data_IF_718771131943
#
_entry.id   IF_718771131943
#
_cell.length_a   1.000
_cell.length_b   1.000
_cell.length_c   1.000
_cell.angle_alpha   90.00
_cell.angle_beta   90.00
_cell.angle_gamma   90.00
#
_symmetry.space_group_name_H-M   'P 1'
#
loop_
_entity.id
_entity.type
_entity.pdbx_description
1 polymer ?
#
# COMPACT_ATOMS: atom_id res chain seq x y z
N UNK A 1 -44.17 7.34 -0.83
CA UNK A 1 -43.32 6.53 0.41
C UNK A 1 -42.60 6.22 -0.21
N UNK A 2 -42.30 5.47 -1.72
CA UNK A 2 -40.96 4.84 -1.82
C UNK A 2 -39.23 5.86 -2.15
N UNK A 3 -39.40 7.14 -2.27
CA UNK A 3 -38.46 7.44 -2.26
C UNK A 3 -37.48 7.66 -1.29
N UNK A 4 -38.27 8.43 0.11
CA UNK A 4 -38.06 8.60 1.42
C UNK A 4 -36.37 6.97 1.97
N UNK A 5 -37.64 5.95 1.41
CA UNK A 5 -37.09 4.35 2.24
C UNK A 5 -35.43 4.35 1.04
N UNK A 6 -35.56 4.59 0.20
CA UNK A 6 -34.38 4.66 -0.91
C UNK A 6 -33.34 5.12 -0.10
N UNK A 7 -33.80 6.67 0.33
CA UNK A 7 -32.34 7.67 0.53
C UNK A 7 -32.20 6.91 2.40
N UNK A 8 -32.93 6.86 3.09
CA UNK A 8 -32.84 5.74 4.34
C UNK A 8 -31.61 5.11 4.05
N UNK A 9 -32.04 3.63 3.40
CA UNK A 9 -30.94 2.90 3.32
C UNK A 9 -29.62 3.01 2.79
N UNK A 10 -29.84 4.14 1.35
CA UNK A 10 -28.34 4.41 1.14
C UNK A 10 -27.60 5.35 2.37
N UNK A 11 -27.94 6.20 3.16
CA UNK A 11 -27.23 6.59 4.36
C UNK A 11 -27.11 5.80 5.50
N UNK A 12 -27.68 4.75 5.87
CA UNK A 12 -27.84 3.28 7.03
C UNK A 12 -26.28 2.63 5.84
N UNK A 13 -26.18 2.53 4.77
CA UNK A 13 -25.38 1.52 4.37
C UNK A 13 -23.80 2.66 3.83
N UNK A 14 -23.83 3.58 3.62
CA UNK A 14 -22.77 4.53 3.87
C UNK A 14 -22.34 4.58 5.08
N UNK A 15 -22.98 5.04 6.44
CA UNK A 15 -22.70 4.73 7.85
C UNK A 15 -21.97 3.58 8.38
N UNK A 16 -22.40 1.96 7.69
CA UNK A 16 -22.28 1.20 8.06
C UNK A 16 -20.92 0.77 7.26
N UNK A 17 -20.03 1.48 6.07
CA UNK A 17 -19.31 1.01 5.39
C UNK A 17 -18.47 2.00 5.90
N UNK A 18 -18.18 3.35 6.52
CA UNK A 18 -17.69 4.13 7.48
C UNK A 18 -17.10 3.62 8.60
N UNK A 19 -18.28 2.57 9.31
CA UNK A 19 -17.64 2.00 10.43
C UNK A 19 -16.73 0.95 10.32
N UNK A 20 -17.12 -0.19 9.37
CA UNK A 20 -16.10 -1.10 9.28
C UNK A 20 -15.07 -0.40 8.42
N UNK A 21 -15.02 0.27 7.59
CA UNK A 21 -13.51 0.77 7.65
C UNK A 21 -12.79 1.21 8.49
N UNK A 22 -13.12 2.29 9.60
CA UNK A 22 -12.58 2.93 10.54
C UNK A 22 -11.98 2.03 11.59
N UNK A 23 -13.02 0.48 11.57
CA UNK A 23 -12.70 -0.44 12.46
C UNK A 23 -10.99 -1.60 11.98
N UNK A 24 -11.30 -1.73 10.45
CA UNK A 24 -10.38 -2.04 9.73
C UNK A 24 -9.25 -1.41 10.10
N UNK A 25 -8.76 0.01 9.78
CA UNK A 25 -7.63 0.88 10.08
C UNK A 25 -7.30 0.47 11.34
N UNK A 26 -8.03 0.46 12.39
CA UNK A 26 -7.53 0.43 13.60
C UNK A 26 -6.50 -0.93 13.86
N UNK A 27 -7.61 -2.03 13.06
CA UNK A 27 -7.04 -3.19 13.44
C UNK A 27 -5.65 -2.96 12.58
N UNK A 28 -5.84 -2.51 11.33
CA UNK A 28 -4.30 -2.97 10.30
C UNK A 28 -3.39 -2.06 11.74
N UNK A 29 -3.07 -0.66 12.18
CA UNK A 29 -2.33 -0.03 13.24
C UNK A 29 -2.21 -1.04 14.18
N UNK A 30 -2.72 -1.59 14.72
CA UNK A 30 -2.50 -2.52 16.01
C UNK A 30 -1.64 -3.54 15.43
N UNK A 31 -2.29 -4.29 14.00
CA UNK A 31 -1.60 -5.56 13.95
C UNK A 31 -0.02 -5.05 13.22
N UNK A 32 0.41 -3.96 12.82
CA UNK A 32 1.68 -3.62 12.18
C UNK A 32 2.66 -2.85 12.93
N UNK A 33 1.99 -2.36 14.56
CA UNK A 33 2.77 -1.41 15.34
C UNK A 33 4.10 -2.04 15.67
N UNK A 34 4.08 -2.81 15.86
CA UNK A 34 5.21 -3.97 16.07
C UNK A 34 6.43 -3.95 15.21
N UNK A 35 6.10 -3.48 14.09
CA UNK A 35 7.00 -3.75 12.66
C UNK A 35 8.10 -2.75 13.25
N UNK A 36 9.31 -3.28 13.41
CA UNK A 36 10.89 -2.28 12.96
C UNK A 36 11.49 -3.02 12.11
N UNK A 37 12.60 -1.97 11.74
CA UNK A 37 13.51 -2.37 10.78
C UNK A 37 15.08 -2.90 12.07
N UNK A 38 15.38 -4.07 11.79
CA UNK A 38 16.93 -4.03 11.64
C UNK A 38 17.63 -3.07 11.37
N UNK A 39 19.19 -3.47 12.65
CA UNK A 39 20.39 -2.42 11.87
C UNK A 39 20.90 -2.18 10.41
N UNK A 40 21.53 -1.69 10.29
CA UNK A 40 22.22 -1.26 8.35
C UNK A 40 22.97 -2.73 8.40
N UNK A 41 22.99 -3.48 7.65
CA UNK A 41 23.58 -4.54 7.21
C UNK A 41 23.48 -5.68 7.62
N UNK A 42 22.42 -5.97 8.38
CA UNK A 42 21.74 -7.20 8.30
C UNK A 42 21.36 -7.57 7.26
N UNK A 43 20.93 -9.11 7.69
CA UNK A 43 20.67 -10.34 6.83
C UNK A 43 20.07 -11.19 7.21
N UNK A 44 18.83 -11.94 7.25
CA UNK A 44 18.12 -13.02 8.09
C UNK A 44 18.50 -14.20 6.87
N UNK A 45 19.49 -14.29 5.94
CA UNK A 45 19.73 -15.19 5.33
C UNK A 45 18.47 -15.70 4.47
N UNK A 46 17.34 -15.36 4.07
CA UNK A 46 16.02 -16.17 3.64
C UNK A 46 16.91 -16.16 2.14
N UNK A 47 15.91 -17.35 1.21
CA UNK A 47 16.26 -17.87 0.37
C UNK A 47 15.03 -17.22 -0.55
N UNK A 48 13.78 -17.42 0.00
CA UNK A 48 12.63 -16.86 -0.63
C UNK A 48 12.92 -15.32 -1.36
N UNK A 49 12.25 -15.50 -2.36
CA UNK A 49 12.67 -14.40 -2.97
C UNK A 49 10.73 -13.76 -3.83
N UNK A 50 10.78 -12.76 -4.40
CA UNK A 50 9.28 -12.14 -4.88
C UNK A 50 10.05 -12.07 -6.77
N UNK A 51 9.35 -12.79 -7.65
CA UNK A 51 9.99 -12.45 -8.91
C UNK A 51 9.65 -11.11 -9.73
N UNK A 52 10.45 -10.43 -10.15
CA UNK A 52 9.90 -8.78 -10.56
C UNK A 52 10.57 -8.43 -11.75
N UNK A 53 9.65 -8.22 -12.69
CA UNK A 53 9.83 -7.29 -14.29
C UNK A 53 10.52 -6.51 -13.49
N UNK A 54 11.76 -5.61 -14.01
CA UNK A 54 12.01 -4.25 -13.99
C UNK A 54 11.63 -3.56 -15.21
N UNK A 55 10.95 -3.01 -15.80
CA UNK A 55 10.55 -1.40 -16.70
C UNK A 55 11.21 -0.25 -16.69
N UNK A 56 11.67 0.60 -17.06
CA UNK A 56 11.17 2.14 -17.25
C UNK A 56 10.23 2.70 -16.01
N UNK A 57 9.37 2.13 -16.22
CA UNK A 57 8.65 2.81 -15.34
C UNK A 57 8.17 2.58 -13.53
N UNK A 58 9.00 1.35 -13.24
CA UNK A 58 9.34 1.08 -11.69
C UNK A 58 10.70 0.67 -11.68
N UNK A 59 11.54 0.75 -12.63
CA UNK A 59 13.14 0.89 -12.00
C UNK A 59 13.04 1.87 -10.38
N UNK A 60 13.10 2.97 -11.13
CA UNK A 60 13.07 3.78 -9.67
C UNK A 60 13.02 3.49 -8.32
N UNK A 61 11.47 2.82 -8.01
CA UNK A 61 10.54 2.53 -7.27
C UNK A 61 11.61 1.01 -6.46
N UNK A 62 12.68 0.27 -6.95
CA UNK A 62 13.21 -0.91 -6.48
C UNK A 62 14.59 -0.27 -6.41
N UNK A 63 14.95 0.94 -6.61
CA UNK A 63 16.36 1.74 -6.26
C UNK A 63 16.28 0.84 -4.23
N UNK A 64 17.53 0.42 -4.43
CA UNK A 64 18.34 0.00 -2.77
C UNK A 64 17.19 -1.42 -2.75
N UNK A 65 16.71 -1.76 -3.20
CA UNK A 65 16.36 -3.35 -2.99
C UNK A 65 17.44 -4.30 -3.62
N UNK A 66 17.31 -5.61 -2.99
CA UNK A 66 18.56 -6.83 -3.50
C UNK A 66 18.17 -6.99 -4.00
N UNK A 67 18.76 -8.18 -5.45
CA UNK A 67 18.46 -8.87 -5.96
C UNK A 67 19.11 -10.31 -6.03
N UNK A 68 18.48 -11.18 -6.47
CA UNK A 68 19.57 -12.67 -6.21
C UNK A 68 20.09 -13.09 -7.51
N UNK A 69 21.67 -12.40 -7.95
CA UNK A 69 22.21 -13.50 -8.88
C UNK A 69 23.15 -14.31 -8.26
N UNK A 70 22.25 -15.37 -8.55
CA UNK A 70 23.09 -16.57 -8.59
C UNK A 70 22.99 -17.19 -7.00
N UNK A 71 24.06 -17.29 -6.68
CA UNK A 71 24.03 -17.11 -4.74
C UNK A 71 24.85 -15.66 -4.40
N UNK A 72 24.53 -14.99 -4.71
CA UNK A 72 24.97 -13.39 -4.56
C UNK A 72 23.90 -12.20 -4.26
N UNK A 73 23.66 -11.60 -3.60
CA UNK A 73 23.31 -10.26 -2.95
C UNK A 73 23.44 -9.27 -3.84
N UNK A 74 22.75 -8.62 -4.80
CA UNK A 74 23.25 -7.19 -5.48
C UNK A 74 22.05 -6.46 -5.16
N UNK A 75 22.78 -5.22 -4.49
CA UNK A 75 21.98 -4.05 -4.18
C UNK A 75 21.23 -3.43 -5.89
N UNK A 76 20.30 -3.00 -5.78
CA UNK A 76 20.23 -2.16 -6.89
C UNK A 76 20.53 -0.43 -7.03
N UNK A 77 21.34 -0.26 -7.68
CA UNK A 77 21.47 1.11 -6.70
C UNK A 77 21.70 1.83 -8.63
N UNK A 78 21.79 3.62 -8.52
CA UNK A 78 21.76 4.01 -9.87
C UNK A 78 22.88 3.71 -10.64
N UNK A 79 23.82 3.44 -10.66
CA UNK A 79 24.89 3.04 -11.26
C UNK A 79 24.46 1.11 -12.35
N UNK A 80 23.95 0.51 -11.17
CA UNK A 80 23.58 -0.88 -12.32
C UNK A 80 22.33 -1.18 -12.31
N UNK A 81 21.37 -0.24 -12.04
CA UNK A 81 20.06 -0.28 -12.07
C UNK A 81 19.96 -0.62 -14.03
N UNK A 82 20.15 0.37 -14.70
CA UNK A 82 19.97 -0.12 -16.13
C UNK A 82 20.75 -1.03 -17.06
N UNK A 83 21.71 -1.79 -16.17
CA UNK A 83 21.43 -3.43 -16.49
C UNK A 83 20.56 -4.11 -16.45
N UNK A 84 19.74 -3.87 -15.59
CA UNK A 84 18.47 -4.56 -15.40
C UNK A 84 17.41 -4.37 -16.12
N UNK A 85 17.41 -3.28 -16.52
CA UNK A 85 15.89 -2.93 -17.46
C UNK A 85 15.41 -3.68 -18.23
N UNK A 86 14.11 -3.90 -17.94
CA UNK A 86 13.61 -4.71 -19.30
C UNK A 86 13.69 -6.63 -18.23
N UNK A 87 14.16 -6.70 -17.77
CA UNK A 87 14.96 -8.16 -17.07
C UNK A 87 13.97 -7.99 -15.93
N UNK A 88 13.65 -9.88 -15.76
CA UNK A 88 12.94 -10.29 -14.61
C UNK A 88 13.69 -10.79 -13.86
N UNK A 89 13.74 -10.60 -12.36
CA UNK A 89 14.94 -10.82 -11.00
C UNK A 89 14.31 -10.99 -10.46
N UNK A 90 15.14 -11.91 -9.67
CA UNK A 90 14.44 -12.56 -7.63
C UNK A 90 14.87 -11.34 -7.11
N UNK A 91 14.07 -11.00 -6.51
CA UNK A 91 14.09 -9.82 -5.48
C UNK A 91 13.90 -10.03 -4.20
N UNK A 92 14.51 -10.11 -3.15
CA UNK A 92 14.65 -9.77 -1.54
C UNK A 92 13.76 -8.84 -1.18
N UNK A 93 12.57 -9.52 -0.45
CA UNK A 93 11.34 -8.69 0.37
C UNK A 93 11.36 -8.74 1.74
N UNK A 94 10.30 -7.34 2.59
CA UNK A 94 10.08 -7.51 3.51
C UNK A 94 9.34 -8.66 3.92
N UNK A 95 8.27 -9.18 3.24
CA UNK A 95 7.06 -10.36 2.75
C UNK A 95 7.92 -11.90 3.32
N UNK A 96 9.08 -11.46 2.97
CA UNK A 96 9.64 -12.70 3.05
C UNK A 96 10.74 -13.23 4.03
N UNK A 97 11.07 -11.65 4.83
CA UNK A 97 12.01 -11.76 6.12
C UNK A 97 11.78 -13.32 7.10
N UNK A 98 12.81 -13.62 7.00
CA UNK A 98 12.63 -14.17 8.33
C UNK A 98 12.74 -13.84 9.79
N UNK A 99 13.15 -12.91 10.10
CA UNK A 99 13.59 -11.74 11.14
C UNK A 99 11.61 -11.64 11.62
N UNK A 100 10.90 -10.69 10.24
CA UNK A 100 9.80 -10.36 9.98
C UNK A 100 8.83 -11.68 10.92
N UNK A 101 8.97 -13.11 10.39
CA UNK A 101 8.29 -14.10 10.53
C UNK A 101 8.52 -14.21 12.04
N UNK A 102 9.37 -13.85 12.88
CA UNK A 102 9.62 -14.30 14.44
C UNK A 102 9.44 -13.08 15.07
N UNK A 103 9.86 -12.25 14.58
CA UNK A 103 9.80 -10.93 15.68
C UNK A 103 9.22 -9.58 15.29
N UNK A 104 8.34 -9.54 13.88
CA UNK A 104 8.26 -8.39 13.20
C UNK A 104 9.40 -7.19 12.94
N UNK A 105 10.85 -7.54 13.29
CA UNK A 105 11.48 -7.11 12.63
C UNK A 105 12.30 -7.15 10.86
N UNK A 106 12.25 -6.28 10.29
CA UNK A 106 12.81 -6.42 9.16
C UNK A 106 14.29 -6.16 8.78
N UNK A 107 14.95 -6.64 8.69
CA UNK A 107 16.21 -7.21 8.20
C UNK A 107 16.72 -5.64 6.82
N UNK A 108 17.86 -5.31 7.06
CA UNK A 108 17.82 -4.27 6.03
C UNK A 108 17.86 -4.44 4.58
N UNK A 109 18.45 -6.06 4.45
CA UNK A 109 18.47 -6.35 3.27
C UNK A 109 17.40 -6.83 2.24
N UNK A 110 16.23 -6.85 2.95
CA UNK A 110 14.85 -7.43 2.97
C UNK A 110 14.00 -5.84 2.93
N UNK A 111 14.51 -5.27 3.53
CA UNK A 111 13.81 -4.00 3.85
C UNK A 111 13.53 -3.26 2.26
N UNK A 112 15.15 -3.06 1.94
CA UNK A 112 15.38 -1.92 0.57
C UNK A 112 14.84 -0.74 0.39
N UNK A 113 14.39 -0.34 0.05
CA UNK A 113 14.03 0.99 0.24
C UNK A 113 13.18 1.48 1.26
N UNK A 114 12.68 0.68 1.81
CA UNK A 114 11.79 1.13 2.72
C UNK A 114 13.16 1.97 4.02
N UNK A 115 14.06 1.08 4.14
CA UNK A 115 15.32 1.57 4.88
C UNK A 115 15.54 2.98 4.94
N UNK A 116 15.57 3.76 3.57
CA UNK A 116 15.98 4.71 3.48
C UNK A 116 14.97 5.86 3.36
N UNK A 117 13.80 5.05 3.25
CA UNK A 117 12.49 5.91 2.89
C UNK A 117 11.92 6.44 4.46
N UNK A 118 11.86 5.23 5.01
CA UNK A 118 11.24 5.24 6.51
C UNK A 118 11.77 5.81 7.86
N UNK A 119 11.77 6.19 9.04
CA UNK A 119 12.06 6.28 10.10
C UNK A 119 12.03 5.21 10.77
N UNK A 120 13.13 4.61 11.26
CA UNK A 120 13.60 3.39 11.46
C UNK A 120 12.30 2.93 12.57
N UNK A 121 12.03 3.06 13.27
CA UNK A 121 11.80 2.72 14.70
C UNK A 121 10.37 2.83 14.46
N UNK A 122 9.44 3.15 13.47
CA UNK A 122 7.62 3.03 13.58
C UNK A 122 7.55 2.77 12.17
N UNK A 123 7.80 1.64 11.20
CA UNK A 123 7.81 1.29 9.56
C UNK A 123 5.95 1.02 9.56
N UNK A 124 5.94 0.19 10.81
CA UNK A 124 4.74 -0.14 10.67
C UNK A 124 3.25 1.00 10.87
N UNK A 125 3.41 1.94 11.77
CA UNK A 125 3.12 2.82 11.60
C UNK A 125 2.62 3.66 10.48
N UNK A 126 3.83 3.85 10.27
CA UNK A 126 4.28 4.85 8.66
C UNK A 126 3.18 3.93 7.62
N UNK A 127 3.43 2.56 7.64
CA UNK A 127 2.93 1.95 6.19
C UNK A 127 1.34 1.81 6.87
N UNK A 128 0.71 1.97 7.96
CA UNK A 128 -0.76 1.81 8.48
C UNK A 128 -1.43 3.02 8.27
N UNK A 129 -0.28 4.03 8.67
CA UNK A 129 -0.82 5.93 8.07
C UNK A 129 -0.94 5.51 6.49
N UNK A 130 -0.27 5.24 5.72
CA UNK A 130 -0.04 5.66 4.40
C UNK A 130 -1.59 4.57 3.84
N UNK A 131 -1.37 3.56 4.21
CA UNK A 131 -2.53 2.84 3.83
C UNK A 131 -4.22 2.68 3.78
N UNK A 132 -3.97 4.02 5.11
CA UNK A 132 -5.19 4.02 5.85
C UNK A 132 -5.71 5.73 4.77
N UNK A 133 -4.60 6.64 4.61
CA UNK A 133 -4.54 7.70 3.61
C UNK A 133 -4.98 7.20 2.16
N UNK A 134 -4.38 5.93 1.78
CA UNK A 134 -4.83 5.71 0.47
C UNK A 134 -6.64 4.95 0.15
N UNK A 135 -7.17 4.35 1.09
CA UNK A 135 -8.27 3.84 1.79
C UNK A 135 -9.21 4.94 1.91
N UNK A 136 -9.00 6.54 2.74
CA UNK A 136 -9.56 7.15 2.42
C UNK A 136 -9.67 7.97 1.36
N UNK A 137 -8.22 8.23 0.25
CA UNK A 137 -8.69 8.95 -1.07
C UNK A 137 -9.52 8.28 -1.71
N UNK A 138 -9.01 6.82 -1.90
CA UNK A 138 -10.08 5.62 -2.91
C UNK A 138 -11.81 5.78 -2.54
N UNK A 139 -12.26 6.00 -1.09
CA UNK A 139 -13.58 5.99 -0.81
C UNK A 139 -13.91 7.43 -1.26
N UNK A 140 -13.35 8.47 -1.04
CA UNK A 140 -13.64 10.06 -1.43
C UNK A 140 -13.95 9.96 -3.19
N UNK A 141 -13.21 9.31 -3.94
CA UNK A 141 -13.24 9.18 -5.02
C UNK A 141 -14.57 8.27 -5.93
N UNK A 142 -14.69 6.97 -5.08
CA UNK A 142 -16.05 6.27 -4.97
C UNK A 142 -17.20 7.27 -4.84
N UNK A 143 -17.21 7.79 -3.64
CA UNK A 143 -18.28 8.91 -3.06
C UNK A 143 -18.42 9.50 -4.42
N UNK A 144 -17.51 10.73 -4.78
CA UNK A 144 -17.62 11.30 -5.58
C UNK A 144 -17.92 11.49 -6.63
N UNK A 145 -17.52 9.64 -7.62
CA UNK A 145 -18.04 9.40 -8.65
C UNK A 145 -19.39 8.84 -8.45
N UNK A 146 -20.32 8.39 -7.56
CA UNK A 146 -21.49 8.41 -7.06
C UNK A 146 -22.48 9.43 -7.34
N UNK A 147 -21.71 10.66 -6.20
CA UNK A 147 -22.77 12.07 -6.51
C UNK A 147 -22.57 12.43 -8.57
N UNK A 148 -23.26 11.47 -9.17
CA UNK A 148 -23.71 12.38 -10.18
C UNK A 148 -24.89 13.42 -9.75
N UNK A 149 -24.45 14.57 -9.58
CA UNK A 149 -25.71 15.68 -10.26
C UNK A 149 -26.45 16.06 -11.27
N UNK A 150 -27.73 14.79 -11.26
CA UNK A 150 -28.34 15.15 -12.45
C UNK A 150 -28.59 17.16 -12.12
N UNK A 151 -28.58 17.66 -12.72
CA UNK A 151 -29.28 19.40 -12.57
C UNK A 151 -30.67 18.94 -13.56
N UNK A 152 -31.15 18.60 -12.34
CA UNK A 152 -32.56 18.58 -12.32
C UNK A 152 -33.17 19.90 -12.66
N UNK A 153 -33.39 20.25 -14.20
CA UNK A 153 -33.99 21.44 -13.85
C UNK A 153 -36.18 21.77 -13.56
N UNK A 154 -36.00 22.07 -12.36
CA UNK A 154 -37.30 21.32 -11.63
C UNK A 154 -38.49 22.37 -12.88
N UNK A 155 -38.44 23.34 -13.82
CA UNK A 155 -39.22 23.77 -14.40
C UNK A 155 -39.78 22.71 -15.50
N UNK A 156 -38.61 22.46 -15.68
CA UNK A 156 -39.01 21.03 -16.91
C UNK A 156 -39.67 19.36 -16.49
N UNK A 157 -39.03 19.36 -15.15
CA UNK A 157 -39.41 17.91 -14.30
C UNK A 157 -41.09 17.59 -14.22
N UNK A 158 -41.22 19.44 -13.55
CA UNK A 158 -42.76 19.51 -12.71
C UNK A 158 -43.64 20.46 -14.31
N UNK A 159 -43.44 20.37 -15.00
CA UNK A 159 -44.20 21.34 -15.79
C UNK A 159 -44.80 22.86 -15.28
N UNK A 160 -44.00 23.30 -14.52
CA UNK A 160 -44.02 24.87 -13.99
C UNK A 160 -44.06 25.63 -15.39
N UNK A 161 -45.31 26.06 -15.77
CA UNK A 161 -44.85 27.61 -17.18
C UNK A 161 -44.25 28.56 -16.10
#
# INVERSE_FOLDING_TARGET
>A
MSVDILVISSIELRLLENNIMGYLEKLTLVAYEHVTLAPEGTDCGTNDYITVTLNGKNLDRYMYNYIIEGSRLIELTSDNMEKYRDKTVKMRFSSMCEYNKKDGCICSKCAGTLYYRTLKENVGNNVSIIQSTLKNVAMKNFHDSQERFIEMDPMKVFGLK
#
